data_IF_682810888285
#
_entry.id   IF_682810888285
#
_cell.length_a   1.000
_cell.length_b   1.000
_cell.length_c   1.000
_cell.angle_alpha   90.00
_cell.angle_beta   90.00
_cell.angle_gamma   90.00
#
_symmetry.space_group_name_H-M   'P 1'
#
loop_
_entity.id
_entity.type
_entity.pdbx_description
1 polymer ?
#
# COMPACT_ATOMS: atom_id res chain seq x y z
N UNK A 1 9.39 -6.91 -18.41
CA UNK A 1 8.55 -5.89 -18.06
C UNK A 1 8.02 -5.09 -18.28
N UNK A 2 8.48 -3.99 -18.96
CA UNK A 2 8.09 -2.88 -19.38
C UNK A 2 6.60 -2.91 -20.25
N UNK A 3 6.55 -4.20 -20.69
CA UNK A 3 4.88 -3.91 -21.07
C UNK A 3 3.91 -4.97 -20.28
N UNK A 4 4.52 -5.07 -18.96
CA UNK A 4 2.76 -5.76 -17.96
C UNK A 4 2.90 -4.77 -17.26
N UNK A 5 3.64 -3.76 -16.69
CA UNK A 5 3.04 -2.70 -16.26
C UNK A 5 2.52 -1.38 -16.40
N UNK A 6 2.30 -1.73 -18.10
CA UNK A 6 2.13 -0.72 -18.71
C UNK A 6 0.22 -0.96 -18.69
N UNK A 7 0.32 -2.75 -18.89
CA UNK A 7 -1.10 -3.28 -19.16
C UNK A 7 -2.22 -3.01 -17.97
N UNK A 8 -1.38 -3.18 -16.98
CA UNK A 8 -1.66 -3.11 -15.62
C UNK A 8 -2.67 -2.25 -15.47
N UNK A 9 -2.28 -0.76 -15.43
CA UNK A 9 -2.10 0.28 -15.85
C UNK A 9 -3.25 0.97 -16.94
N UNK A 10 -3.10 0.49 -17.88
CA UNK A 10 -4.45 0.27 -19.05
C UNK A 10 -5.58 -0.17 -18.69
N UNK A 11 -5.55 -1.21 -18.13
CA UNK A 11 -6.69 -2.22 -17.30
C UNK A 11 -7.86 -1.49 -16.38
N UNK A 12 -6.36 -1.26 -15.10
CA UNK A 12 -7.09 -0.29 -13.93
C UNK A 12 -7.96 1.50 -14.31
N UNK A 13 -7.25 1.69 -15.44
CA UNK A 13 -8.13 3.20 -16.18
C UNK A 13 -9.13 2.72 -16.71
N UNK A 14 -8.88 1.52 -17.50
CA UNK A 14 -10.05 1.03 -18.30
C UNK A 14 -11.30 0.79 -16.91
N UNK A 15 -11.18 -0.19 -16.31
CA UNK A 15 -12.20 -0.09 -15.00
C UNK A 15 -12.24 1.24 -14.17
N UNK A 16 -11.60 2.09 -13.84
CA UNK A 16 -12.22 3.21 -13.46
C UNK A 16 -13.00 3.91 -14.43
N UNK A 17 -12.63 3.88 -15.55
CA UNK A 17 -13.42 4.72 -16.84
C UNK A 17 -14.51 4.30 -17.28
N UNK A 18 -14.88 3.13 -17.23
CA UNK A 18 -16.14 2.02 -16.84
C UNK A 18 -17.16 1.99 -15.35
N UNK A 19 -16.76 3.12 -14.49
CA UNK A 19 -17.10 3.41 -13.09
C UNK A 19 -16.54 2.33 -11.73
N UNK A 20 -15.79 1.64 -12.27
CA UNK A 20 -15.51 0.35 -11.49
C UNK A 20 -14.63 0.40 -10.55
N UNK A 21 -14.59 1.68 -9.88
CA UNK A 21 -13.63 2.10 -8.53
C UNK A 21 -12.96 0.86 -7.89
N UNK A 22 -13.99 -0.14 -7.56
CA UNK A 22 -12.85 -1.22 -6.61
C UNK A 22 -11.93 -2.22 -7.56
N UNK A 23 -13.14 -2.35 -8.75
CA UNK A 23 -12.02 -2.97 -9.35
C UNK A 23 -10.70 -2.48 -10.47
N UNK A 24 -10.52 -1.21 -10.08
CA UNK A 24 -9.66 -0.38 -10.48
C UNK A 24 -8.36 -0.49 -9.27
N UNK A 25 -8.94 -0.13 -8.52
CA UNK A 25 -7.84 -0.50 -7.40
C UNK A 25 -7.45 -1.89 -7.11
N UNK A 26 -8.41 -3.34 -6.97
CA UNK A 26 -7.66 -4.58 -7.45
C UNK A 26 -7.08 -4.56 -7.99
N UNK A 27 -6.70 -3.99 -9.44
CA UNK A 27 -6.23 -3.96 -10.77
C UNK A 27 -4.59 -3.05 -10.01
N UNK A 28 -4.61 -2.24 -9.79
CA UNK A 28 -3.75 -1.52 -8.92
C UNK A 28 -2.98 -2.48 -7.91
N UNK A 29 -3.46 -3.21 -7.49
CA UNK A 29 -3.15 -3.96 -6.25
C UNK A 29 -2.46 -5.35 -6.84
N UNK A 30 -2.99 -5.78 -7.11
CA UNK A 30 -2.23 -6.80 -8.45
C UNK A 30 -1.11 -6.03 -8.67
N UNK A 31 -1.11 -5.03 -9.43
CA UNK A 31 0.14 -4.24 -9.95
C UNK A 31 1.28 -3.91 -9.31
N UNK A 32 0.88 -3.64 -8.09
CA UNK A 32 2.19 -3.35 -6.75
C UNK A 32 2.31 -4.72 -6.56
N UNK A 33 1.47 -5.49 -6.05
CA UNK A 33 1.75 -7.09 -5.97
C UNK A 33 2.67 -7.76 -6.74
N UNK A 34 3.23 -7.02 -7.78
CA UNK A 34 4.25 -7.56 -9.07
C UNK A 34 5.62 -7.17 -8.72
N UNK A 35 5.96 -6.13 -8.02
CA UNK A 35 6.70 -4.84 -7.98
C UNK A 35 6.49 -3.55 -7.73
N UNK A 36 7.16 -2.68 -7.20
CA UNK A 36 6.83 -1.29 -6.73
C UNK A 36 7.70 -0.29 -8.04
N UNK A 37 7.96 -0.76 -8.85
CA UNK A 37 8.72 0.09 -9.59
C UNK A 37 8.19 0.20 -10.55
N UNK A 38 6.32 0.86 -10.59
CA UNK A 38 5.78 1.09 -11.41
C UNK A 38 4.97 2.43 -10.83
N UNK A 39 5.63 3.18 -10.92
CA UNK A 39 5.07 4.42 -10.14
C UNK A 39 3.72 5.02 -10.55
N UNK A 40 3.91 4.90 -11.84
CA UNK A 40 2.53 5.51 -12.86
C UNK A 40 1.22 4.44 -12.12
N UNK A 41 1.72 3.20 -11.64
CA UNK A 41 0.19 2.84 -11.35
C UNK A 41 0.02 2.88 -10.04
N UNK A 42 0.49 2.97 -9.05
CA UNK A 42 1.19 3.28 -7.90
C UNK A 42 0.33 4.59 -7.69
N UNK A 43 0.95 5.73 -8.60
CA UNK A 43 0.25 6.99 -8.26
C UNK A 43 -1.27 7.10 -8.91
N UNK A 44 -1.25 6.12 -9.47
CA UNK A 44 -2.98 6.26 -10.08
C UNK A 44 -3.66 5.05 -9.06
N UNK A 45 -3.39 4.69 -8.23
CA UNK A 45 -4.04 3.79 -6.67
C UNK A 45 -3.88 4.85 -5.78
N UNK A 46 -3.05 5.77 -5.64
CA UNK A 46 -3.52 7.21 -4.50
C UNK A 46 -4.22 8.06 -4.92
N UNK A 47 -4.44 7.99 -6.48
CA UNK A 47 -5.39 9.14 -6.62
C UNK A 47 -7.08 8.99 -6.35
N UNK A 48 -6.83 6.95 -6.75
CA UNK A 48 -8.28 6.54 -6.87
C UNK A 48 -8.59 6.42 -5.33
N UNK A 49 -7.51 6.10 -4.31
CA UNK A 49 -7.96 6.46 -2.60
C UNK A 49 -8.01 7.67 -2.88
N UNK A 50 -7.65 8.91 -3.11
CA UNK A 50 -8.20 10.11 -2.50
C UNK A 50 -9.20 10.39 -3.35
N UNK A 51 -9.47 10.36 -4.18
CA UNK A 51 -10.96 10.50 -4.79
C UNK A 51 -12.05 9.67 -4.18
N UNK A 52 -12.00 8.37 -3.05
CA UNK A 52 -12.63 7.77 -2.57
C UNK A 52 -12.86 8.19 -0.85
N UNK A 53 -11.99 9.01 -0.71
CA UNK A 53 -11.87 9.96 0.59
C UNK A 53 -11.16 8.80 2.16
N UNK A 54 -9.91 7.43 1.34
CA UNK A 54 -9.02 7.29 1.73
C UNK A 54 -7.83 7.80 1.68
N UNK A 55 -8.10 8.85 2.96
CA UNK A 55 -6.63 9.94 3.61
C UNK A 55 -5.58 8.76 3.76
N UNK A 56 -5.67 7.85 4.45
CA UNK A 56 -4.08 7.16 4.76
C UNK A 56 -4.33 6.20 3.75
N UNK A 57 -5.25 5.29 3.30
CA UNK A 57 -4.52 4.71 2.28
C UNK A 57 -4.02 5.54 1.05
N UNK A 58 -4.45 6.58 0.41
CA UNK A 58 -3.53 7.58 -0.12
C UNK A 58 -2.21 7.73 0.01
N UNK A 59 -1.99 8.37 1.04
CA UNK A 59 -0.75 8.64 2.22
C UNK A 59 0.29 7.88 1.96
N UNK A 60 -0.28 6.80 2.87
CA UNK A 60 0.46 5.15 2.22
C UNK A 60 0.61 5.12 0.96
N UNK A 61 0.21 4.80 0.31
CA UNK A 61 0.21 4.47 -1.64
C UNK A 61 1.48 5.75 -2.15
N UNK A 62 1.20 6.93 -1.67
CA UNK A 62 2.04 7.82 -2.38
C UNK A 62 3.64 8.52 -1.26
N UNK A 63 3.73 7.76 0.13
CA UNK A 63 5.03 7.48 0.31
C UNK A 63 5.58 6.29 0.20
N UNK A 64 4.82 5.10 -0.48
CA UNK A 64 5.53 3.57 -0.97
C UNK A 64 6.15 4.28 -2.56
N UNK A 65 5.26 5.09 -3.03
CA UNK A 65 6.00 5.31 -4.17
C UNK A 65 6.97 6.44 -4.12
N UNK A 66 6.91 7.35 -3.42
CA UNK A 66 7.97 8.40 -3.38
C UNK A 66 9.40 7.48 -2.82
N UNK A 67 9.37 6.68 -1.91
CA UNK A 67 10.41 6.34 -0.99
C UNK A 67 11.52 4.99 -2.02
N UNK A 68 10.23 3.87 -2.49
CA UNK A 68 10.46 3.07 -3.28
C UNK A 68 11.29 3.72 -4.96
N UNK A 69 10.53 4.53 -5.60
CA UNK A 69 11.14 5.30 -6.72
C UNK A 69 11.62 6.49 -7.47
N UNK A 70 11.62 7.39 -5.65
CA UNK A 70 11.99 8.86 -5.94
C UNK A 70 11.20 9.44 -6.44
N UNK A 71 9.74 9.39 -6.69
CA UNK A 71 9.25 9.86 -7.65
C UNK A 71 8.54 11.40 -7.01
N UNK A 72 8.37 12.43 -8.24
CA UNK A 72 8.67 13.66 -7.97
C UNK A 72 6.88 13.96 -7.70
N UNK A 73 6.31 12.83 -8.89
CA UNK A 73 4.64 13.44 -8.77
C UNK A 73 4.20 12.39 -7.36
N UNK A 74 4.58 11.81 -6.80
CA UNK A 74 4.18 11.15 -5.91
C UNK A 74 4.23 12.16 -4.33
N UNK A 75 5.72 13.09 -4.14
CA UNK A 75 5.68 13.99 -3.50
C UNK A 75 4.99 15.24 -3.47
N UNK A 76 4.38 15.51 -4.94
CA UNK A 76 3.52 16.55 -5.00
C UNK A 76 2.12 16.23 -4.42
N UNK A 77 1.69 15.06 -4.57
CA UNK A 77 0.57 14.34 -4.40
C UNK A 77 0.49 14.59 -2.82
N UNK A 78 1.30 13.90 -2.19
CA UNK A 78 1.66 14.21 -0.45
C UNK A 78 1.44 15.95 0.15
N UNK A 79 1.73 16.76 -0.91
CA UNK A 79 1.63 17.96 -0.31
C UNK A 79 0.14 18.32 -0.27
N UNK A 80 -0.37 18.24 -1.65
CA UNK A 80 -1.83 18.24 -1.69
C UNK A 80 -2.64 17.79 -0.88
N UNK A 81 -2.08 16.47 -0.66
CA UNK A 81 -3.18 15.43 0.43
C UNK A 81 -3.12 15.96 1.91
N UNK A 82 -1.90 16.97 2.42
CA UNK A 82 -1.80 17.71 3.49
C UNK A 82 -2.77 18.45 3.44
N UNK A 83 -2.59 19.69 2.60
CA UNK A 83 -2.81 21.01 2.29
C UNK A 83 -5.16 20.20 2.71
N UNK A 84 -4.94 19.03 1.89
CA UNK A 84 -6.81 18.69 1.96
C UNK A 84 -7.13 17.92 2.99
N UNK A 85 -6.07 17.76 4.00
CA UNK A 85 -6.34 17.17 5.60
C UNK A 85 -7.67 17.89 6.30
N UNK A 86 -7.81 18.93 6.03
CA UNK A 86 -9.15 19.77 6.55
C UNK A 86 -10.08 19.78 6.06
N UNK A 87 -10.39 19.36 4.56
CA UNK A 87 -11.44 18.75 4.03
C UNK A 87 -12.23 17.90 4.69
N UNK A 88 -11.13 16.85 5.14
CA UNK A 88 -11.86 15.34 5.96
C UNK A 88 -12.39 15.92 6.70
N UNK A 89 -12.10 17.15 7.89
CA UNK A 89 -12.84 17.19 8.98
C UNK A 89 -13.79 18.16 8.59
N UNK A 90 -13.88 19.15 7.38
CA UNK A 90 -14.92 19.46 7.41
C UNK A 90 -16.27 18.93 7.11
N UNK A 91 -15.70 17.48 6.19
CA UNK A 91 -16.75 15.96 5.48
C UNK A 91 -17.28 15.78 6.80
N UNK A 92 -16.77 15.41 7.81
CA UNK A 92 -17.19 15.17 8.93
C UNK A 92 -18.33 15.88 9.80
N UNK A 93 -18.02 17.09 10.08
CA UNK A 93 -18.48 18.95 10.53
C UNK A 93 -20.29 18.42 9.77
N UNK A 94 -20.00 18.32 8.04
CA UNK A 94 -20.77 18.53 7.53
C UNK A 94 -22.03 17.03 7.72
N UNK A 95 -21.74 15.86 8.22
CA UNK A 95 -22.11 15.05 8.05
C UNK A 95 -23.14 14.85 9.34
N UNK A 96 -22.37 15.60 10.23
CA UNK A 96 -22.71 15.81 11.77
C UNK A 96 -23.89 16.87 11.77
N UNK A 97 -23.70 18.08 10.98
CA UNK A 97 -24.72 18.65 10.76
C UNK A 97 -26.26 18.50 9.97
N UNK A 98 -25.75 17.25 9.02
CA UNK A 98 -26.70 16.78 8.32
C UNK A 98 -27.85 16.12 9.22
N UNK A 99 -26.49 15.04 9.89
CA UNK A 99 -27.48 14.43 11.27
C UNK A 99 -28.45 14.80 12.11
N UNK A 100 -27.97 16.54 12.39
CA UNK A 100 -28.90 17.47 13.25
C UNK A 100 -29.79 17.88 12.22
N UNK A 101 -30.29 17.42 11.22
CA UNK A 101 -31.38 18.20 10.20
C UNK A 101 -30.99 19.64 9.47
N UNK A 102 -29.38 20.10 9.99
CA UNK A 102 -29.20 21.51 10.14
C UNK A 102 -28.60 21.53 8.43
N UNK A 103 -29.29 21.04 7.41
CA UNK A 103 -28.88 20.94 5.90
C UNK A 103 -28.64 21.59 4.92
N UNK A 104 -28.77 23.31 5.63
CA UNK A 104 -28.14 24.00 4.65
C UNK A 104 -26.97 24.43 5.62
N UNK A 105 -26.64 24.38 6.68
CA UNK A 105 -25.34 24.94 6.85
C UNK A 105 -24.16 23.49 6.40
N UNK A 106 -25.02 22.07 6.62
CA UNK A 106 -24.37 21.14 6.06
C UNK A 106 -23.62 21.52 4.45
N UNK A 107 -24.49 21.65 4.05
CA UNK A 107 -24.58 22.32 2.27
C UNK A 107 -23.52 23.17 1.81
N UNK A 108 -23.30 24.19 3.25
CA UNK A 108 -22.30 25.43 2.57
C UNK A 108 -20.65 25.06 3.38
N UNK A 109 -20.80 24.20 3.92
CA UNK A 109 -19.22 23.12 4.51
C UNK A 109 -18.98 22.30 2.93
N UNK A 110 -20.07 21.51 2.80
CA UNK A 110 -19.56 20.63 1.41
C UNK A 110 -19.66 21.21 -0.19
N UNK A 111 -19.86 21.91 -0.14
CA UNK A 111 -19.71 23.32 -1.10
C UNK A 111 -17.97 23.74 -0.95
N UNK A 112 -17.60 23.86 0.46
CA UNK A 112 -16.27 24.20 0.64
C UNK A 112 -15.51 22.86 0.33
N UNK A 113 -16.22 21.64 0.67
CA UNK A 113 -15.19 20.24 0.34
C UNK A 113 -14.72 20.14 -1.52
N UNK A 114 -16.40 20.82 -1.98
CA UNK A 114 -15.70 20.57 -3.93
C UNK A 114 -14.42 21.41 -3.92
N UNK A 115 -14.15 22.30 -3.46
CA UNK A 115 -12.92 23.20 -4.05
C UNK A 115 -11.77 21.72 -4.20
N UNK A 116 -11.47 20.40 -3.96
CA UNK A 116 -10.61 19.69 -3.76
C UNK A 116 -11.38 18.45 -4.57
N UNK A 117 -10.39 17.31 -5.31
CA UNK A 117 -11.03 16.18 -5.32
C UNK A 117 -11.13 15.50 -4.95
N UNK A 118 -10.35 15.85 -3.38
CA UNK A 118 -10.33 15.11 -1.94
C UNK A 118 -11.88 14.80 -1.69
N UNK A 119 -11.82 13.04 -1.52
CA UNK A 119 -13.52 12.54 -0.99
C UNK A 119 -14.67 12.38 -1.98
N UNK A 120 -14.35 13.24 -3.20
CA UNK A 120 -15.46 13.33 -3.90
C UNK A 120 -16.78 12.54 -4.24
N UNK A 121 -16.63 11.41 -4.06
CA UNK A 121 -17.73 10.16 -4.21
C UNK A 121 -18.46 10.65 -2.58
N UNK A 122 -18.10 10.57 -1.24
CA UNK A 122 -18.76 10.58 -0.39
C UNK A 122 -19.37 11.98 0.01
N UNK A 123 -18.47 13.37 -0.24
CA UNK A 123 -18.63 14.64 -0.72
C UNK A 123 -20.92 14.83 -1.46
N UNK A 124 -20.28 14.33 -2.74
CA UNK A 124 -21.45 14.45 -3.44
C UNK A 124 -22.78 13.10 -3.22
N UNK A 125 -22.73 12.54 -2.75
CA UNK A 125 -23.29 11.54 -2.03
C UNK A 125 -23.91 12.53 -0.93
N UNK A 126 -23.51 12.89 -0.03
CA UNK A 126 -23.93 14.09 1.29
C UNK A 126 -24.63 15.11 0.65
N UNK A 127 -24.23 15.64 -0.13
CA UNK A 127 -24.98 16.63 -1.13
C UNK A 127 -25.81 16.12 -1.66
N UNK A 128 -26.26 15.27 -2.11
CA UNK A 128 -27.37 14.54 -3.04
C UNK A 128 -28.61 14.41 -2.25
N UNK A 129 -27.92 13.93 -0.45
CA UNK A 129 -29.19 13.56 0.39
C UNK A 129 -29.53 15.12 1.28
N UNK A 130 -28.80 15.85 1.16
CA UNK A 130 -29.14 16.86 1.22
C UNK A 130 -29.87 17.80 0.61
N UNK A 131 -30.04 17.83 -0.47
CA UNK A 131 -30.69 17.90 -1.65
C UNK A 131 -32.34 17.19 -1.59
N UNK A 132 -32.01 15.94 -1.07
CA UNK A 132 -33.70 15.23 -1.29
C UNK A 132 -34.15 15.72 0.06
N UNK A 133 -33.33 16.06 1.26
CA UNK A 133 -34.23 16.22 2.30
C UNK A 133 -34.84 17.42 2.03
N UNK A 134 -34.56 18.66 1.08
CA UNK A 134 -34.66 20.03 0.49
C UNK A 134 -35.94 19.80 -0.71
N UNK A 135 -36.23 18.61 -1.02
CA UNK A 135 -37.24 18.44 -1.79
C UNK A 135 -36.43 18.62 -3.21
N UNK A 136 -34.99 19.04 -3.19
CA UNK A 136 -34.72 19.33 -4.84
C UNK A 136 -34.18 17.91 -5.59
N UNK A 137 -35.05 17.00 -6.23
CA UNK A 137 -34.59 16.28 -6.52
C UNK A 137 -33.85 16.19 -8.10
N UNK A 138 -33.87 17.07 -8.80
CA UNK A 138 -32.98 17.52 -9.96
C UNK A 138 -31.60 17.89 -9.61
N UNK A 139 -31.62 18.17 -8.28
CA UNK A 139 -30.14 18.52 -8.05
C UNK A 139 -29.24 17.38 -7.06
N UNK A 140 -30.04 16.75 -6.37
CA UNK A 140 -30.02 15.39 -5.95
C UNK A 140 -29.34 14.49 -7.27
N UNK A 141 -30.13 14.03 -7.97
CA UNK A 141 -29.92 13.01 -9.19
C UNK A 141 -28.52 13.60 -9.66
N UNK A 142 -28.35 15.23 -9.96
CA UNK A 142 -27.13 16.03 -10.82
C UNK A 142 -25.80 15.46 -9.95
N UNK A 143 -25.67 15.15 -9.07
CA UNK A 143 -24.39 14.91 -7.81
C UNK A 143 -24.18 13.17 -8.11
N UNK A 144 -25.34 12.57 -7.85
CA UNK A 144 -25.64 11.15 -7.96
C UNK A 144 -24.82 10.57 -9.30
N UNK A 145 -25.03 11.15 -10.01
CA UNK A 145 -24.68 11.17 -11.66
C UNK A 145 -22.88 10.98 -11.20
N UNK A 146 -22.91 12.40 -11.25
CA UNK A 146 -21.12 12.23 -10.83
C UNK A 146 -20.37 11.61 -10.12
N UNK A 147 -21.35 10.56 -9.09
CA UNK A 147 -20.70 9.75 -8.39
C UNK A 147 -20.73 8.40 -9.29
N UNK A 148 -21.96 8.06 -9.80
CA UNK A 148 -21.79 7.04 -10.73
C UNK A 148 -21.01 6.51 -11.85
N UNK A 149 -20.50 7.97 -12.71
CA UNK A 149 -19.22 8.21 -13.43
C UNK A 149 -18.08 7.67 -12.88
N UNK A 150 -17.64 7.88 -11.39
CA UNK A 150 -16.79 7.56 -10.77
C UNK A 150 -16.93 5.75 -10.54
N UNK A 151 -17.87 5.93 -9.92
CA UNK A 151 -18.43 4.21 -8.95
C UNK A 151 -19.86 4.23 -9.03
N UNK A 152 -20.15 3.28 -10.05
CA UNK A 152 -21.59 3.44 -10.29
C UNK A 152 -22.08 1.75 -9.50
N UNK A 153 -21.12 1.82 -8.95
CA UNK A 153 -21.43 0.04 -7.83
C UNK A 153 -21.41 0.87 -6.35
N UNK A 154 -20.90 1.92 -6.02
CA UNK A 154 -21.43 2.48 -4.83
C UNK A 154 -22.59 1.73 -4.29
N UNK A 155 -22.34 0.95 -2.92
CA UNK A 155 -23.88 1.09 -2.11
C UNK A 155 -25.04 1.56 -1.76
N UNK A 156 -24.08 3.49 -1.31
CA UNK A 156 -25.28 4.10 -0.88
C UNK A 156 -25.62 4.83 -2.28
N UNK A 157 -24.89 4.54 -3.69
CA UNK A 157 -25.51 5.25 -4.43
C UNK A 157 -26.44 4.25 -4.92
N UNK A 158 -26.54 3.28 -4.73
CA UNK A 158 -27.68 2.11 -5.25
C UNK A 158 -28.88 2.66 -4.56
N UNK A 159 -28.75 2.53 -3.60
CA UNK A 159 -29.82 2.62 -2.53
C UNK A 159 -30.44 4.07 -2.89
N UNK A 160 -29.94 5.26 -2.79
CA UNK A 160 -30.91 6.79 -3.15
C UNK A 160 -31.04 6.76 -4.70
N UNK A 161 -30.83 5.79 -5.82
CA UNK A 161 -31.05 5.99 -6.71
C UNK A 161 -32.62 5.50 -6.84
N UNK A 162 -32.99 5.12 -5.56
CA UNK A 162 -34.68 3.94 -6.09
C UNK A 162 -35.52 5.06 -5.09
N UNK A 163 -34.78 6.29 -4.91
CA UNK A 163 -35.55 7.73 -4.13
C UNK A 163 -35.84 8.78 -5.42
N UNK A 164 -35.42 8.15 -6.55
CA UNK A 164 -35.17 9.54 -7.34
C UNK A 164 -35.75 8.74 -8.75
N UNK A 165 -36.81 9.67 -9.05
CA UNK A 165 -37.67 9.16 -10.68
C UNK A 165 -36.41 9.03 -12.01
N UNK A 166 -37.17 8.73 -12.53
CA UNK A 166 -36.31 9.24 -13.99
C UNK A 166 -34.61 9.20 -13.80
N UNK A 167 -34.25 8.19 -12.76
CA UNK A 167 -32.35 8.11 -12.93
C UNK A 167 -32.05 7.30 -13.89
N UNK A 168 -31.09 7.42 -14.75
CA UNK A 168 -30.67 7.16 -16.00
C UNK A 168 -29.73 5.83 -15.84
N UNK A 169 -30.15 4.28 -15.82
CA UNK A 169 -30.04 2.98 -16.14
C UNK A 169 -28.64 2.79 -16.75
N UNK A 170 -28.31 3.67 -17.67
CA UNK A 170 -27.31 3.68 -18.76
C UNK A 170 -26.07 5.14 -17.94
N UNK A 171 -24.72 4.76 -18.31
CA UNK A 171 -23.97 5.92 -18.41
C UNK A 171 -24.46 6.47 -19.50
N UNK A 172 -24.31 7.97 -19.58
CA UNK A 172 -24.29 8.90 -20.43
C UNK A 172 -23.33 8.70 -21.57
N UNK A 173 -23.76 8.53 -22.66
CA UNK A 173 -22.86 7.91 -23.99
C UNK A 173 -21.36 9.11 -23.84
N UNK A 174 -20.24 9.09 -23.37
CA UNK A 174 -19.36 9.45 -23.03
C UNK A 174 -18.36 9.08 -24.33
N UNK A 175 -18.71 10.52 -25.05
CA UNK A 175 -18.36 10.62 -26.53
C UNK A 175 -16.31 11.14 -26.33
N UNK A 176 -15.66 10.43 -27.75
CA UNK A 176 -14.14 10.44 -27.60
C UNK A 176 -13.76 11.87 -27.11
N UNK A 177 -14.34 13.00 -27.82
CA UNK A 177 -14.24 14.10 -26.70
C UNK A 177 -13.85 14.34 -25.25
N UNK A 178 -14.89 13.32 -24.76
CA UNK A 178 -14.41 13.44 -23.21
C UNK A 178 -13.93 12.89 -22.85
N UNK A 179 -13.17 11.42 -23.34
CA UNK A 179 -12.19 10.65 -22.99
C UNK A 179 -10.81 10.93 -22.84
N UNK A 180 -10.75 12.06 -23.75
CA UNK A 180 -9.58 13.29 -23.77
C UNK A 180 -9.51 13.78 -22.40
N UNK A 181 -10.95 14.47 -22.42
CA UNK A 181 -10.88 15.38 -21.03
C UNK A 181 -10.61 14.66 -19.49
N UNK A 182 -11.28 13.45 -19.28
CA UNK A 182 -10.81 12.83 -17.79
C UNK A 182 -9.51 12.30 -17.71
N UNK A 183 -8.74 12.20 -19.26
CA UNK A 183 -7.49 12.11 -19.37
C UNK A 183 -6.56 13.32 -18.73
N UNK A 184 -7.30 14.31 -19.01
CA UNK A 184 -6.88 16.25 -18.76
C UNK A 184 -7.08 16.21 -17.29
N UNK A 185 -8.50 15.60 -16.87
CA UNK A 185 -9.01 16.25 -15.41
C UNK A 185 -7.97 15.90 -14.27
N UNK A 186 -7.15 14.66 -14.66
CA UNK A 186 -6.26 14.11 -13.68
C UNK A 186 -5.23 14.71 -13.33
N UNK A 187 -4.50 15.35 -15.00
CA UNK A 187 -3.36 15.87 -15.25
C UNK A 187 -3.88 17.59 -14.77
N UNK A 188 -4.43 18.36 -14.93
CA UNK A 188 -4.78 19.69 -15.13
C UNK A 188 -5.52 20.22 -13.65
N UNK A 189 -5.66 19.08 -12.76
CA UNK A 189 -5.95 19.68 -11.27
C UNK A 189 -4.34 19.78 -10.64
N UNK A 190 -3.65 19.39 -11.06
CA UNK A 190 -2.30 19.18 -10.87
C UNK A 190 -1.02 20.64 -11.23
N UNK A 191 -1.84 20.94 -12.28
CA UNK A 191 -0.95 21.67 -13.04
C UNK A 191 -0.91 23.45 -12.19
N UNK A 192 -1.82 23.90 -11.34
CA UNK A 192 -1.74 24.84 -10.61
C UNK A 192 -1.06 25.36 -9.75
N UNK A 193 -0.60 24.55 -8.83
CA UNK A 193 0.18 24.35 -7.97
C UNK A 193 2.15 24.34 -8.49
N UNK A 194 2.13 24.67 -9.39
CA UNK A 194 3.67 24.40 -10.24
C UNK A 194 4.37 26.28 -10.19
N UNK A 195 3.44 26.71 -10.07
CA UNK A 195 3.86 28.69 -9.76
C UNK A 195 5.00 29.14 -9.05
N UNK A 196 5.52 27.90 -7.68
CA UNK A 196 6.64 28.93 -6.57
C UNK A 196 7.54 27.85 -7.08
N UNK A 197 8.48 28.98 -7.33
CA UNK A 197 10.12 28.49 -7.90
C UNK A 197 10.54 28.14 -6.16
N UNK A 198 11.34 26.73 -5.95
CA UNK A 198 12.69 26.50 -5.03
C UNK A 198 13.86 27.36 -5.67
N UNK A 199 14.50 28.14 -4.85
CA UNK A 199 15.90 28.57 -5.06
C UNK A 199 16.65 27.49 -4.62
N UNK A 200 17.25 26.78 -4.68
CA UNK A 200 18.63 26.08 -4.28
C UNK A 200 19.76 25.80 -5.17
N UNK A 201 21.08 26.40 -4.95
CA UNK A 201 22.61 26.90 -5.26
C UNK A 201 22.81 25.08 -5.25
N UNK A 202 23.74 24.51 -6.24
CA UNK A 202 24.75 23.67 -6.31
C UNK A 202 26.13 23.58 -5.24
N UNK A 203 26.93 23.28 -4.79
CA UNK A 203 27.78 22.79 -4.03
C UNK A 203 28.20 20.96 -4.54
N UNK A 204 29.29 21.19 -5.49
CA UNK A 204 30.39 20.08 -6.04
C UNK A 204 31.27 19.77 -5.27
N UNK A 205 31.94 19.24 -5.15
CA UNK A 205 33.54 18.76 -4.79
C UNK A 205 33.20 16.82 -4.77
N UNK A 206 33.52 16.75 -6.02
CA UNK A 206 35.32 16.16 -7.03
C UNK A 206 36.14 15.01 -5.62
N UNK A 207 36.41 13.71 -6.72
CA UNK A 207 37.29 12.76 -6.49
C UNK A 207 38.33 12.73 -6.31
N UNK A 208 39.61 11.98 -5.67
CA UNK A 208 40.62 11.59 -6.22
C UNK A 208 40.81 10.42 -5.74
N UNK A 209 41.24 9.37 -6.53
CA UNK A 209 42.62 8.64 -6.22
C UNK A 209 43.13 7.95 -5.36
N UNK A 210 42.87 6.53 -5.07
CA UNK A 210 43.95 5.42 -5.63
C UNK A 210 44.66 5.31 -4.98
N UNK A 211 44.80 3.61 -5.52
CA UNK A 211 46.10 2.95 -5.67
C UNK A 211 46.67 1.56 -4.51
N UNK A 212 46.77 0.17 -5.18
CA UNK A 212 46.72 -0.82 -4.75
C UNK A 212 48.01 -0.95 -4.05
N UNK A 213 48.29 -1.82 -3.53
CA UNK A 213 49.80 -2.73 -2.86
C UNK A 213 49.44 -4.42 -2.61
N UNK A 214 50.62 -4.88 -3.30
CA UNK A 214 50.12 -6.83 -3.20
C UNK A 214 50.60 -7.11 -2.60
N UNK A 215 50.14 -8.97 -2.39
CA UNK A 215 50.38 -9.93 -2.08
C UNK A 215 51.95 -10.40 -1.71
N UNK A 216 52.41 -11.13 -0.83
CA UNK A 216 53.27 -12.36 -0.80
C UNK A 216 53.56 -12.99 0.75
N UNK A 217 52.46 -14.07 0.91
CA UNK A 217 53.12 -15.20 1.23
C UNK A 217 54.21 -15.71 2.29
N UNK A 218 53.95 -16.94 3.50
CA UNK A 218 54.60 -17.63 3.34
C UNK A 218 53.69 -18.75 4.45
N UNK A 219 54.14 -20.08 3.98
CA UNK A 219 53.39 -21.33 4.96
C UNK A 219 54.10 -21.89 5.96
N UNK A 220 53.67 -22.87 6.74
CA UNK A 220 54.15 -24.06 7.41
C UNK A 220 53.44 -24.51 8.76
N UNK A 221 52.70 -25.32 8.69
CA UNK A 221 52.65 -26.71 9.41
C UNK A 221 53.47 -27.47 10.96
N UNK A 222 52.61 -27.78 11.50
CA UNK A 222 52.68 -28.96 12.34
C UNK A 222 52.27 -28.80 14.01
N UNK A 223 50.92 -29.48 14.74
CA UNK A 223 50.69 -31.06 14.97
C UNK A 223 51.11 -31.36 15.90
N UNK A 224 50.35 -31.79 17.25
CA UNK A 224 49.80 -32.97 17.87
C UNK A 224 48.65 -32.50 18.70
N UNK A 225 47.72 -33.83 18.16
CA UNK A 225 47.23 -34.48 19.33
C UNK A 225 46.68 -34.03 20.40
N UNK A 226 45.20 -34.57 20.34
CA UNK A 226 44.33 -35.62 21.05
C UNK A 226 44.35 -35.91 22.38
N UNK A 227 43.69 -35.10 23.05
CA UNK A 227 42.76 -36.18 24.07
C UNK A 227 41.37 -34.85 24.39
N UNK A 228 40.42 -34.55 23.68
CA UNK A 228 38.93 -34.87 24.11
C UNK A 228 38.18 -35.03 23.59
N UNK A 229 38.20 -35.82 23.07
CA UNK A 229 36.38 -36.60 22.41
C UNK A 229 35.83 -37.04 23.86
N UNK A 230 34.53 -36.76 23.60
CA UNK A 230 33.89 -37.05 24.83
C UNK A 230 33.12 -35.96 25.81
N UNK A 231 33.26 -34.43 25.85
CA UNK A 231 32.39 -33.80 26.29
C UNK A 231 31.47 -33.10 25.50
N UNK A 232 29.87 -33.89 24.93
CA UNK A 232 29.35 -32.54 24.08
C UNK A 232 29.18 -32.28 22.81
N UNK A 233 28.63 -32.40 21.68
CA UNK A 233 27.70 -32.15 20.75
C UNK A 233 27.27 -30.93 21.15
N UNK A 234 27.94 -29.92 20.59
CA UNK A 234 27.50 -28.59 20.08
C UNK A 234 28.28 -28.32 18.83
N UNK A 235 28.07 -28.67 17.54
CA UNK A 235 28.51 -28.71 16.69
C UNK A 235 28.78 -26.71 15.95
N UNK A 236 29.68 -26.32 16.60
CA UNK A 236 30.36 -24.91 16.11
C UNK A 236 30.49 -25.23 14.61
N UNK A 237 29.74 -25.14 13.69
CA UNK A 237 29.77 -25.29 12.07
C UNK A 237 30.74 -23.61 12.36
N UNK A 238 32.09 -24.34 12.32
CA UNK A 238 32.95 -22.49 11.64
C UNK A 238 32.89 -22.58 10.50
N UNK A 239 31.65 -20.94 10.61
CA UNK A 239 31.35 -20.68 9.00
C UNK A 239 32.09 -20.06 8.24
N UNK A 240 32.61 -20.85 6.80
CA UNK A 240 33.71 -20.71 6.15
C UNK A 240 33.42 -19.05 5.52
N UNK A 241 34.43 -18.18 5.74
CA UNK A 241 34.13 -16.88 5.31
C UNK A 241 33.87 -16.38 3.95
N UNK A 242 34.73 -17.33 3.52
CA UNK A 242 35.48 -16.96 1.57
C UNK A 242 34.19 -17.73 1.22
N UNK A 243 32.98 -18.39 1.70
CA UNK A 243 31.76 -19.01 0.99
C UNK A 243 31.11 -17.76 0.94
N UNK A 244 31.30 -17.14 1.89
CA UNK A 244 30.04 -15.74 2.38
C UNK A 244 30.82 -14.49 1.25
N UNK A 245 32.19 -14.39 0.79
CA UNK A 245 32.44 -13.21 0.01
C UNK A 245 32.12 -13.80 -1.60
N UNK A 246 31.90 -15.48 -1.94
CA UNK A 246 31.68 -15.99 -3.32
C UNK A 246 29.93 -15.38 -3.23
N UNK A 247 29.46 -15.98 -2.37
CA UNK A 247 27.78 -15.07 -1.93
C UNK A 247 27.69 -13.77 -2.44
N UNK A 248 28.43 -13.03 -1.61
CA UNK A 248 27.95 -11.42 -1.91
C UNK A 248 28.68 -11.43 -3.47
N UNK A 249 29.21 -11.64 -3.32
CA UNK A 249 30.00 -11.74 -5.23
C UNK A 249 29.08 -11.92 -6.58
N UNK A 250 28.60 -13.51 -6.12
CA UNK A 250 27.55 -13.81 -7.26
C UNK A 250 25.74 -13.44 -6.86
N UNK A 251 26.05 -12.73 -5.77
CA UNK A 251 24.30 -12.34 -5.04
C UNK A 251 23.23 -12.96 -4.95
N UNK A 252 23.54 -14.27 -4.58
CA UNK A 252 22.99 -15.39 -4.27
C UNK A 252 22.43 -14.72 -2.52
N UNK A 253 21.34 -14.02 -2.45
CA UNK A 253 21.00 -13.54 -1.44
C UNK A 253 20.11 -14.56 -0.27
N UNK A 254 19.58 -15.49 -0.67
CA UNK A 254 19.46 -16.94 -0.04
C UNK A 254 20.56 -17.36 1.19
N UNK A 255 21.83 -18.11 0.66
CA UNK A 255 22.91 -18.52 0.76
C UNK A 255 23.15 -17.37 1.51
N UNK A 256 23.40 -16.04 1.35
CA UNK A 256 23.70 -14.79 2.38
C UNK A 256 23.33 -14.33 3.71
N UNK A 257 21.66 -14.81 3.35
CA UNK A 257 20.70 -14.63 4.42
C UNK A 257 20.98 -15.69 5.36
N UNK A 258 21.23 -17.08 5.32
CA UNK A 258 20.99 -18.08 5.77
C UNK A 258 23.02 -18.30 6.56
N UNK A 259 24.06 -17.80 5.59
CA UNK A 259 25.20 -17.76 5.87
C UNK A 259 25.07 -16.55 7.89
N UNK A 260 24.70 -15.58 7.58
CA UNK A 260 24.92 -15.05 8.23
C UNK A 260 23.15 -14.62 9.61
N UNK A 261 22.46 -15.48 9.46
CA UNK A 261 21.44 -14.99 10.34
C UNK A 261 21.86 -15.52 11.74
N UNK A 262 22.77 -16.86 12.75
CA UNK A 262 23.03 -16.90 13.74
C UNK A 262 24.40 -16.77 13.79
N UNK A 263 24.83 -15.15 13.23
CA UNK A 263 26.58 -14.53 13.16
C UNK A 263 26.11 -14.05 14.67
N UNK A 264 27.18 -14.04 15.69
CA UNK A 264 26.75 -13.07 16.83
C UNK A 264 27.96 -11.99 16.47
N UNK A 265 27.47 -10.82 15.99
CA UNK A 265 28.81 -9.76 15.82
C UNK A 265 29.84 -9.76 16.88
N UNK A 266 29.80 -10.03 18.17
CA UNK A 266 30.51 -9.71 19.34
C UNK A 266 31.49 -10.14 19.05
N UNK A 267 31.60 -11.78 18.23
CA UNK A 267 32.51 -12.70 18.23
C UNK A 267 33.77 -12.12 16.86
N UNK A 268 33.03 -11.74 15.97
CA UNK A 268 33.82 -11.37 14.87
C UNK A 268 35.01 -10.31 14.79
N UNK A 269 36.05 -10.75 13.82
CA UNK A 269 37.32 -10.05 13.40
C UNK A 269 36.95 -8.85 12.87
N UNK A 270 37.84 -8.10 12.62
CA UNK A 270 37.15 -6.73 11.71
C UNK A 270 37.43 -6.98 10.38
N UNK A 271 37.52 -8.34 9.75
CA UNK A 271 37.45 -8.34 8.47
C UNK A 271 36.10 -8.82 8.02
N UNK A 272 35.97 -10.02 9.22
CA UNK A 272 34.19 -10.65 9.28
C UNK A 272 33.40 -9.68 9.58
N UNK A 273 33.39 -8.55 10.42
CA UNK A 273 32.59 -7.47 10.85
C UNK A 273 32.37 -6.85 9.55
N UNK A 274 33.53 -6.80 8.85
CA UNK A 274 33.10 -6.05 7.17
C UNK A 274 32.05 -6.85 5.93
N UNK A 275 32.73 -7.91 6.03
CA UNK A 275 31.73 -8.69 5.21
C UNK A 275 30.69 -8.88 5.59
N UNK A 276 30.31 -9.44 7.09
CA UNK A 276 28.62 -9.14 7.76
C UNK A 276 28.02 -7.74 7.77
N UNK A 277 28.68 -6.84 7.56
CA UNK A 277 28.01 -5.26 7.36
C UNK A 277 28.02 -5.10 6.40
N UNK A 278 28.55 -5.39 5.13
CA UNK A 278 28.24 -5.38 3.63
C UNK A 278 26.91 -6.78 2.92
N UNK A 279 27.24 -7.28 3.74
CA UNK A 279 25.77 -8.98 3.57
C UNK A 279 24.21 -8.07 4.33
N UNK A 280 24.36 -7.38 4.89
CA UNK A 280 23.47 -6.97 5.49
C UNK A 280 22.98 -5.69 4.96
N UNK A 281 23.60 -5.01 4.15
CA UNK A 281 23.69 -3.75 3.39
C UNK A 281 22.83 -4.12 1.81
N UNK A 282 23.38 -5.01 1.73
CA UNK A 282 23.20 -6.30 0.26
C UNK A 282 22.03 -6.49 0.33
N UNK A 283 21.71 -7.33 1.39
CA UNK A 283 20.12 -7.99 1.97
C UNK A 283 19.51 -6.73 1.77
N UNK A 284 19.50 -5.65 2.73
CA UNK A 284 18.67 -4.51 2.96
C UNK A 284 18.52 -4.10 1.88
N UNK A 285 19.24 -3.72 0.90
CA UNK A 285 19.19 -2.88 -0.54
C UNK A 285 18.50 -3.54 -1.73
N UNK A 286 18.83 -4.73 -2.01
CA UNK A 286 18.81 -5.83 -2.63
C UNK A 286 17.68 -7.12 -2.32
N UNK A 287 18.20 -7.91 -1.46
CA UNK A 287 18.02 -9.08 -1.24
C UNK A 287 16.32 -8.87 -0.42
N UNK A 288 15.91 -8.17 0.32
CA UNK A 288 14.02 -8.00 0.73
C UNK A 288 13.40 -7.84 -0.35
N UNK A 289 14.25 -6.78 -1.43
CA UNK A 289 13.04 -6.47 -2.94
C UNK A 289 13.34 -7.76 -4.04
N UNK A 290 14.44 -8.84 -3.74
CA UNK A 290 15.35 -9.92 -4.43
C UNK A 290 13.38 -10.91 -4.21
N UNK A 291 13.26 -11.42 -2.80
CA UNK A 291 12.27 -12.26 -2.45
C UNK A 291 10.93 -11.57 -2.17
N UNK A 292 10.99 -10.83 -2.38
CA UNK A 292 9.78 -9.69 -2.70
C UNK A 292 8.86 -9.66 -4.12
N UNK A 293 9.59 -9.60 -4.79
CA UNK A 293 9.34 -9.40 -6.66
C UNK A 293 9.49 -11.00 -6.85
N UNK A 294 10.16 -12.34 -6.14
CA UNK A 294 9.88 -13.53 -6.29
C UNK A 294 8.33 -14.21 -5.81
N UNK A 295 8.30 -13.51 -5.01
CA UNK A 295 6.76 -13.87 -3.90
C UNK A 295 5.34 -13.45 -4.81
N UNK A 296 5.74 -11.89 -5.41
CA UNK A 296 5.00 -11.16 -6.05
C UNK A 296 4.59 -12.00 -7.38
N UNK A 297 5.79 -12.21 -7.86
CA UNK A 297 5.52 -13.51 -9.18
C UNK A 297 4.94 -14.68 -9.01
N UNK A 298 4.84 -15.25 -7.94
CA UNK A 298 4.00 -16.59 -7.36
C UNK A 298 2.65 -15.97 -7.20
N UNK A 299 2.80 -14.93 -6.59
CA UNK A 299 1.11 -14.75 -6.33
C UNK A 299 0.29 -14.16 -7.51
N UNK A 300 1.04 -13.74 -8.66
CA UNK A 300 0.44 -13.94 -10.07
C UNK A 300 -0.40 -15.06 -10.46
N UNK A 301 0.60 -15.82 -10.36
CA UNK A 301 0.26 -17.08 -11.01
C UNK A 301 -0.82 -17.82 -9.79
N UNK A 302 -1.36 -17.30 -9.26
CA UNK A 302 -2.45 -17.74 -8.04
C UNK A 302 -1.47 -18.91 -7.03
N UNK A 303 0.19 -19.36 -7.17
CA UNK A 303 0.93 -20.15 -6.06
C UNK A 303 1.00 -19.09 -4.99
N UNK A 304 0.13 -19.31 -4.20
CA UNK A 304 0.44 -18.46 -2.86
C UNK A 304 1.16 -19.53 -1.99
N UNK A 305 0.68 -20.81 -2.16
CA UNK A 305 1.80 -21.65 -1.30
C UNK A 305 3.30 -20.77 -1.51
N UNK A 306 3.74 -21.49 -2.82
CA UNK A 306 4.99 -20.55 -2.81
C UNK A 306 5.63 -19.33 -2.51
N UNK A 307 4.45 -18.78 -3.15
CA UNK A 307 4.28 -16.74 -2.37
C UNK A 307 4.96 -16.46 -1.31
N UNK A 308 4.16 -17.20 -0.29
CA UNK A 308 4.70 -17.74 1.17
C UNK A 308 5.79 -17.76 1.26
N UNK A 309 6.39 -18.98 1.03
CA UNK A 309 7.45 -19.21 1.26
C UNK A 309 8.53 -17.79 0.94
N UNK A 310 8.80 -17.37 -0.26
CA UNK A 310 9.78 -16.53 -0.54
C UNK A 310 9.16 -14.97 -0.35
N UNK A 311 7.89 -14.91 0.67
CA UNK A 311 7.96 -13.25 1.28
C UNK A 311 8.36 -13.64 2.75
N UNK A 312 8.16 -14.96 3.32
CA UNK A 312 9.15 -15.47 4.66
C UNK A 312 10.66 -14.94 4.11
N UNK A 313 11.02 -15.44 3.38
CA UNK A 313 12.83 -15.21 2.88
C UNK A 313 12.52 -13.17 3.47
N UNK A 314 11.94 -12.64 2.59
CA UNK A 314 11.76 -11.08 2.52
C UNK A 314 11.49 -10.65 3.91
N UNK A 315 10.84 -11.26 4.60
CA UNK A 315 10.31 -10.79 5.70
C UNK A 315 11.80 -10.84 6.93
N UNK A 316 12.11 -12.49 7.17
CA UNK A 316 13.24 -12.56 7.75
C UNK A 316 14.44 -11.49 7.43
N UNK A 317 14.50 -10.95 6.58
CA UNK A 317 16.01 -9.88 5.67
C UNK A 317 15.50 -8.88 6.39
N UNK A 318 14.17 -8.30 6.26
CA UNK A 318 13.38 -6.52 6.17
C UNK A 318 13.57 -5.49 7.58
N UNK A 319 13.93 -6.44 8.15
CA UNK A 319 14.30 -5.42 9.59
C UNK A 319 14.57 -3.76 9.71
N UNK A 320 13.51 -2.73 9.60
CA UNK A 320 13.64 -1.57 9.70
C UNK A 320 13.67 -1.19 8.14
N UNK A 321 13.13 -2.03 7.37
CA UNK A 321 13.10 -1.78 5.93
C UNK A 321 11.82 -1.28 5.78
N UNK A 322 11.68 -0.53 4.90
CA UNK A 322 10.26 0.06 4.46
C UNK A 322 9.31 -0.73 3.67
N UNK A 323 9.71 -1.98 2.74
CA UNK A 323 8.85 -2.97 2.75
C UNK A 323 8.16 -3.68 4.06
N UNK A 324 8.86 -3.88 4.80
CA UNK A 324 8.21 -4.93 5.33
C UNK A 324 6.89 -4.84 6.16
N UNK A 325 6.34 -3.31 6.37
CA UNK A 325 4.69 -4.07 6.66
C UNK A 325 4.31 -4.49 5.36
N UNK A 326 4.52 -4.12 4.56
CA UNK A 326 4.04 -4.44 2.82
C UNK A 326 3.82 -6.17 2.80
N UNK A 327 5.54 -6.67 3.14
CA UNK A 327 5.28 -7.89 2.95
C UNK A 327 4.62 -8.64 4.00
N UNK A 328 4.49 -8.07 5.20
CA UNK A 328 3.83 -9.21 6.19
C UNK A 328 2.18 -8.52 5.78
N UNK A 329 1.61 -7.95 5.16
CA UNK A 329 0.39 -7.77 4.77
C UNK A 329 -0.07 -8.49 3.61
N UNK A 330 1.33 -8.86 2.77
CA UNK A 330 0.94 -9.92 1.07
C UNK A 330 1.35 -11.25 2.02
N UNK A 331 2.24 -11.61 2.92
CA UNK A 331 1.85 -12.77 4.02
C UNK A 331 0.29 -13.61 4.26
N UNK A 332 -0.18 -12.28 4.57
CA UNK A 332 -1.72 -12.74 5.22
C UNK A 332 -2.36 -12.51 4.19
N UNK A 333 -2.51 -11.73 3.15
CA UNK A 333 -3.28 -11.67 1.84
C UNK A 333 -3.32 -13.20 1.00
N UNK A 334 -2.02 -13.92 1.27
CA UNK A 334 -1.79 -15.27 0.97
C UNK A 334 -2.96 -16.02 1.33
N UNK A 335 -2.34 -16.14 2.55
CA UNK A 335 -3.18 -17.22 3.70
C UNK A 335 -4.73 -16.91 3.32
N UNK A 336 -5.39 -15.61 3.49
CA UNK A 336 -6.79 -15.45 2.75
C UNK A 336 -7.14 -15.94 1.19
N UNK A 337 -6.37 -16.04 0.41
CA UNK A 337 -6.37 -15.90 -1.04
C UNK A 337 -6.71 -17.41 -0.86
N UNK A 338 -5.69 -18.52 0.08
CA UNK A 338 -5.70 -19.76 0.04
C UNK A 338 -6.84 -20.38 0.88
N UNK A 339 -7.51 -19.69 1.64
CA UNK A 339 -9.08 -19.90 2.72
C UNK A 339 -8.32 -20.40 3.37
N UNK A 340 -7.09 -20.44 3.76
CA UNK A 340 -7.00 -20.27 4.98
C UNK A 340 -7.23 -19.76 6.09
N UNK A 341 -8.40 -19.05 6.35
CA UNK A 341 -8.82 -18.39 7.40
C UNK A 341 -8.26 -18.23 8.75
N UNK A 342 -8.08 -19.47 9.69
CA UNK A 342 -7.37 -19.14 10.99
C UNK A 342 -5.95 -18.60 10.75
N UNK A 343 -4.84 -18.65 9.85
CA UNK A 343 -3.53 -18.17 9.62
C UNK A 343 -4.03 -16.66 8.98
N UNK A 344 -4.91 -16.75 7.95
CA UNK A 344 -4.90 -15.00 7.36
C UNK A 344 -5.49 -14.54 8.72
N UNK A 345 -6.37 -14.87 9.69
CA UNK A 345 -6.68 -14.00 10.69
C UNK A 345 -5.56 -14.08 12.00
N UNK A 346 -5.14 -14.91 12.09
CA UNK A 346 -3.68 -14.45 13.00
C UNK A 346 -2.57 -13.84 12.31
N UNK A 347 -2.45 -13.70 11.07
CA UNK A 347 -1.43 -12.77 10.42
C UNK A 347 -2.05 -11.48 10.27
N UNK A 348 -3.01 -11.28 9.99
CA UNK A 348 -3.68 -9.91 10.47
C UNK A 348 -3.73 -9.32 11.51
N UNK A 349 -4.02 -10.45 12.80
CA UNK A 349 -3.38 -9.73 14.01
C UNK A 349 -2.54 -9.30 14.41
N UNK A 350 -1.35 -10.19 13.94
CA UNK A 350 -0.20 -9.97 14.17
C UNK A 350 0.41 -8.52 13.02
N UNK A 351 -0.10 -8.09 12.25
CA UNK A 351 0.30 -7.04 11.24
C UNK A 351 -0.21 -5.81 12.34
N UNK A 352 -1.98 -6.06 12.86
CA UNK A 352 -2.12 -4.63 13.72
C UNK A 352 -1.13 -4.47 15.03
N UNK A 353 -0.60 -5.41 15.82
CA UNK A 353 0.06 -5.29 16.57
C UNK A 353 1.68 -4.93 16.40
N UNK A 354 1.99 -5.36 15.46
CA UNK A 354 3.74 -5.12 14.88
C UNK A 354 3.57 -3.57 14.14
N UNK A 355 2.58 -3.28 13.64
CA UNK A 355 2.83 -1.92 12.60
C UNK A 355 2.16 -1.18 12.69
N UNK A 356 2.13 -0.39 14.15
CA UNK A 356 1.14 0.53 14.79
C UNK A 356 1.17 1.82 13.99
N UNK A 357 1.91 2.32 13.30
CA UNK A 357 1.87 2.86 12.37
C UNK A 357 1.64 2.65 10.75
N UNK A 358 1.15 1.46 10.52
CA UNK A 358 1.55 0.75 9.31
C UNK A 358 0.19 1.58 8.48
N UNK A 359 0.37 1.32 7.15
CA UNK A 359 -0.54 1.82 6.09
C UNK A 359 -1.29 0.91 5.49
N UNK A 360 -1.38 -0.36 6.00
CA UNK A 360 -3.03 -1.24 5.43
C UNK A 360 -3.39 -1.01 6.77
N UNK A 361 -3.41 -0.51 7.91
CA UNK A 361 -4.54 -1.01 9.05
C UNK A 361 -5.82 -0.90 9.07
N UNK A 362 -6.17 0.33 8.06
CA UNK A 362 -7.59 -0.01 8.35
C UNK A 362 -8.16 -1.05 7.29
N UNK A 363 -7.12 -1.43 6.22
CA UNK A 363 -7.48 -2.36 5.25
C UNK A 363 -8.05 -3.49 5.94
N UNK A 364 -6.76 -4.20 6.55
CA UNK A 364 -6.87 -4.84 7.85
C UNK A 364 -7.84 -5.12 8.95
N UNK A 365 -8.14 -4.05 9.61
CA UNK A 365 -9.33 -4.47 10.23
C UNK A 365 -10.12 -4.60 9.37
N UNK A 366 -10.98 -4.25 8.20
CA UNK A 366 -11.85 -4.67 7.77
C UNK A 366 -11.95 -5.92 7.24
N UNK A 367 -10.60 -6.47 6.73
CA UNK A 367 -10.59 -7.67 6.49
C UNK A 367 -10.66 -8.99 7.56
N UNK A 368 -10.11 -8.17 8.74
CA UNK A 368 -10.33 -9.28 9.66
C UNK A 368 -12.30 -9.38 9.91
N UNK A 369 -13.00 -7.79 9.99
CA UNK A 369 -14.12 -7.82 10.04
C UNK A 369 -14.91 -8.90 9.75
N UNK A 370 -14.31 -8.71 7.68
CA UNK A 370 -15.25 -9.51 7.14
C UNK A 370 -15.19 -11.16 7.09
N UNK A 371 -13.43 -11.37 7.03
CA UNK A 371 -13.60 -12.60 7.64
C UNK A 371 -14.51 -13.49 8.65
N UNK A 372 -14.34 -12.44 9.70
CA UNK A 372 -14.78 -12.85 10.84
C UNK A 372 -16.43 -13.43 11.03
N UNK A 373 -17.15 -12.44 9.89
CA UNK A 373 -18.41 -12.79 9.57
C UNK A 373 -19.57 -13.39 10.07
N UNK A 374 -18.62 -15.11 9.20
CA UNK A 374 -19.26 -15.93 9.70
C UNK A 374 -18.50 -17.33 10.05
N UNK A 375 -17.07 -17.00 10.66
CA UNK A 375 -16.52 -17.82 11.84
C UNK A 375 -16.81 -17.55 13.05
N UNK A 376 -16.49 -16.33 13.41
CA UNK A 376 -16.90 -15.72 14.82
C UNK A 376 -17.61 -14.07 14.68
N UNK A 377 -18.71 -14.12 15.25
CA UNK A 377 -19.40 -12.82 15.14
C UNK A 377 -19.29 -11.70 15.64
N UNK A 378 -18.72 -12.09 16.92
CA UNK A 378 -18.59 -11.27 18.21
C UNK A 378 -16.85 -10.77 17.89
N UNK A 379 -16.12 -11.12 16.99
CA UNK A 379 -14.85 -10.61 16.76
C UNK A 379 -14.76 -9.73 15.27
N UNK A 380 -16.25 -10.23 14.11
CA UNK A 380 -16.97 -9.75 13.09
C UNK A 380 -17.10 -8.20 13.55
N UNK A 381 -18.11 -7.96 14.89
CA UNK A 381 -18.81 -6.83 15.03
C UNK A 381 -17.86 -5.83 15.82
N UNK A 382 -16.65 -6.64 16.65
CA UNK A 382 -15.56 -5.77 17.23
C UNK A 382 -14.72 -4.87 16.23
N UNK A 383 -14.27 -5.70 15.46
CA UNK A 383 -13.45 -5.02 13.89
C UNK A 383 -14.31 -4.21 13.32
N UNK A 384 -15.79 -4.34 13.03
CA UNK A 384 -16.78 -3.57 12.15
C UNK A 384 -16.78 -2.54 13.09
N UNK A 385 -16.42 -2.23 14.49
CA UNK A 385 -16.89 -1.08 15.28
C UNK A 385 -15.43 -0.10 15.19
N UNK A 386 -14.30 -0.88 15.21
CA UNK A 386 -13.16 -0.22 15.35
C UNK A 386 -13.31 0.77 14.16
N UNK A 387 -13.48 -0.10 12.75
CA UNK A 387 -13.97 0.50 11.60
C UNK A 387 -14.91 2.14 11.64
N UNK A 388 -15.76 1.76 12.05
CA UNK A 388 -16.57 2.67 12.32
C UNK A 388 -16.38 4.17 13.14
N UNK A 389 -15.55 3.41 14.23
CA UNK A 389 -15.14 4.76 15.16
C UNK A 389 -13.89 5.22 14.88
N UNK A 390 -12.83 4.67 14.28
CA UNK A 390 -11.42 4.68 13.83
C UNK A 390 -10.79 5.30 12.74
N UNK A 391 -12.05 5.02 11.80
CA UNK A 391 -11.91 4.50 10.03
C UNK A 391 -12.76 5.29 9.56
N UNK A 392 -14.03 6.09 10.45
CA UNK A 392 -15.18 6.16 10.05
C UNK A 392 -15.41 7.18 8.59
N UNK A 393 -14.10 7.46 8.35
CA UNK A 393 -14.13 8.28 6.71
C UNK A 393 -13.66 7.68 5.38
N UNK A 394 -13.08 6.16 6.29
CA UNK A 394 -12.48 5.37 5.16
C UNK A 394 -13.61 5.07 4.42
N UNK A 395 -13.39 4.11 3.17
CA UNK A 395 -13.78 3.42 2.27
C UNK A 395 -14.10 2.18 2.70
N UNK A 396 -13.47 1.70 3.56
CA UNK A 396 -14.05 0.39 4.75
C UNK A 396 -15.09 0.54 6.00
N UNK A 397 -15.37 1.97 5.71
CA UNK A 397 -16.85 2.35 6.80
C UNK A 397 -18.38 2.17 5.94
N UNK A 398 -18.23 0.75 5.07
CA UNK A 398 -19.25 1.23 4.08
C UNK A 398 -20.45 -0.07 4.74
N UNK A 399 -21.23 -0.28 3.63
CA UNK A 399 -22.69 -1.12 3.88
C UNK A 399 -22.35 -2.53 4.46
N UNK A 400 -21.14 -3.50 4.02
CA UNK A 400 -20.63 -4.49 4.59
C UNK A 400 -20.71 -4.24 6.44
N UNK A 401 -20.24 -3.38 6.51
CA UNK A 401 -19.67 -2.45 8.12
C UNK A 401 -21.15 -2.52 8.83
N UNK A 402 -22.31 -1.80 8.12
CA UNK A 402 -23.19 -1.48 8.70
C UNK A 402 -23.91 -3.17 8.85
N UNK A 403 -24.06 -3.35 8.03
CA UNK A 403 -24.71 -5.24 8.06
C UNK A 403 -23.88 -5.40 9.74
N UNK A 404 -23.06 -5.74 9.45
CA UNK A 404 -22.43 -6.73 10.45
C UNK A 404 -22.45 -6.13 11.71
N UNK A 405 -22.48 -4.56 12.09
CA UNK A 405 -23.46 -4.03 13.08
C UNK A 405 -25.24 -4.09 13.13
N UNK A 406 -25.49 -4.36 12.21
CA UNK A 406 -27.02 -4.01 12.58
C UNK A 406 -27.33 -2.95 12.08
N UNK A 407 -27.23 -2.13 11.61
CA UNK A 407 -27.61 -0.70 11.29
C UNK A 407 -28.07 -0.54 9.87
#
# INVERSE_FOLDING_TARGET
>A
MKNEGSKLYNRAMKHYSNGNLEKALDVCEIGMSLGLSNAALINLKGLLLYIEGDYEGAKATWKICKDFNDDETAKKYLISLEEDSNKLEMYVQANSLFNKTKIKEALEILEECRESDFNFINVNILIAKCYLKLGEQDKAKFHLIKVAEKDRNNEELKELKKEIADFPEEKPKVTQKQKIVIGASLVVVLAIVVLIKPISSMIKGKDNTSSDITINESAEQKENDAKIDELVKKELTVKNWDDLKSYISSKDYEKIGEFIKDVDKNTLDTNQKKLYSQSKELLDLEGVKHFYDKGNTLFKSKDFGNAIKEYEKAYSISEGNYLRPHVAYMIASCYEKLEEYDKAIEQYKYYLNEFADGDYRAEVTYKLAMINKDINKEESKKYAQIIKDTYSNSMYNNSNIKEILGQ
#
